data_IF_136144602078
#
_entry.id   IF_136144602078
#
_cell.length_a   1.000
_cell.length_b   1.000
_cell.length_c   1.000
_cell.angle_alpha   90.00
_cell.angle_beta   90.00
_cell.angle_gamma   90.00
#
_symmetry.space_group_name_H-M   'P 1'
#
loop_
_entity.id
_entity.type
_entity.pdbx_description
1 polymer ?
#
# COMPACT_ATOMS: atom_id res chain seq x y z
N UNK A 1 -0.15 -18.13 -32.00
CA UNK A 1 -0.98 -16.83 -31.82
C UNK A 1 0.85 -16.05 -32.23
N UNK A 2 0.67 -14.56 -32.66
CA UNK A 2 1.80 -14.16 -32.80
C UNK A 2 2.99 -13.58 -31.33
N UNK A 3 1.51 -13.77 -30.28
CA UNK A 3 2.54 -13.83 -28.95
C UNK A 3 2.95 -15.24 -28.20
N UNK A 4 2.29 -16.36 -28.76
CA UNK A 4 3.04 -17.55 -28.63
C UNK A 4 3.90 -17.95 -29.22
N UNK A 5 4.44 -17.51 -30.57
CA UNK A 5 5.79 -17.28 -31.24
C UNK A 5 6.66 -16.31 -31.13
N UNK A 6 6.21 -15.87 -30.20
CA UNK A 6 7.35 -15.43 -28.91
C UNK A 6 8.00 -15.78 -27.90
N UNK A 7 6.65 -16.06 -27.03
CA UNK A 7 6.95 -16.07 -25.44
C UNK A 7 7.04 -17.88 -25.37
N UNK A 8 6.35 -18.64 -26.69
CA UNK A 8 6.16 -19.66 -25.91
C UNK A 8 4.93 -20.18 -25.69
N UNK A 9 4.51 -21.44 -25.91
CA UNK A 9 2.97 -21.99 -25.41
C UNK A 9 3.36 -22.15 -23.70
N UNK A 10 4.07 -22.80 -23.37
CA UNK A 10 4.53 -22.79 -21.64
C UNK A 10 3.83 -21.84 -20.91
N UNK A 11 3.96 -20.33 -21.02
CA UNK A 11 3.35 -19.12 -20.25
C UNK A 11 1.94 -19.54 -20.47
N UNK A 12 1.47 -19.48 -21.40
CA UNK A 12 0.06 -19.52 -21.43
C UNK A 12 -0.84 -20.55 -20.79
N UNK A 13 0.20 -21.98 -20.49
CA UNK A 13 -0.39 -23.57 -19.46
C UNK A 13 -0.08 -22.94 -18.29
N UNK A 14 0.34 -22.20 -17.55
CA UNK A 14 0.51 -22.13 -16.96
C UNK A 14 -0.87 -20.88 -15.96
N UNK A 15 -1.23 -20.06 -17.73
CA UNK A 15 -2.14 -19.14 -16.82
C UNK A 15 -3.65 -19.92 -16.53
N UNK A 16 -3.92 -19.80 -15.20
CA UNK A 16 -4.74 -20.71 -14.99
C UNK A 16 -6.16 -19.58 -13.80
N UNK A 17 -7.32 -19.97 -13.95
CA UNK A 17 -8.28 -19.47 -12.93
C UNK A 17 -7.63 -19.99 -11.41
N UNK A 18 -8.74 -19.66 -10.50
CA UNK A 18 -9.03 -20.30 -9.49
C UNK A 18 -9.57 -21.36 -9.22
N UNK A 19 -8.93 -22.52 -8.99
CA UNK A 19 -9.51 -23.85 -8.81
C UNK A 19 -8.79 -24.48 -7.53
N UNK A 20 -9.79 -25.37 -6.54
CA UNK A 20 -9.39 -25.97 -5.35
C UNK A 20 -7.88 -26.53 -5.49
N UNK A 21 -6.44 -26.25 -6.29
CA UNK A 21 -5.49 -26.33 -6.73
C UNK A 21 -4.42 -25.57 -6.15
N UNK A 22 -5.10 -24.10 -6.89
CA UNK A 22 -4.37 -23.03 -7.28
C UNK A 22 -4.78 -21.94 -6.53
N UNK A 23 -5.16 -22.38 -5.36
CA UNK A 23 -6.33 -21.39 -4.51
C UNK A 23 -6.74 -19.84 -5.32
N UNK A 24 -7.53 -19.54 -3.70
CA UNK A 24 -8.17 -17.71 -4.68
C UNK A 24 -7.44 -17.04 -3.72
N UNK A 25 -6.76 -15.70 -4.38
CA UNK A 25 -6.54 -14.59 -3.51
C UNK A 25 -7.68 -13.65 -2.86
N UNK A 26 -8.98 -13.81 -2.98
CA UNK A 26 -9.65 -13.32 -2.35
C UNK A 26 -10.26 -14.18 -1.31
N UNK A 27 -9.92 -15.46 -0.91
CA UNK A 27 -10.29 -16.05 -0.09
C UNK A 27 -9.18 -16.94 -0.17
N UNK A 28 -8.26 -16.62 0.14
CA UNK A 28 -7.16 -17.56 0.59
C UNK A 28 -6.98 -18.49 1.80
N UNK A 29 -7.19 -20.08 1.31
CA UNK A 29 -7.20 -20.71 2.11
C UNK A 29 -6.09 -22.28 1.80
N UNK A 30 -5.16 -21.87 1.01
CA UNK A 30 -4.22 -23.08 0.40
C UNK A 30 -2.48 -22.02 0.28
N UNK A 31 -2.09 -22.22 -0.54
CA UNK A 31 -0.33 -21.63 -0.85
C UNK A 31 -0.21 -20.60 -0.75
N UNK A 32 -1.62 -19.22 -1.31
CA UNK A 32 -1.75 -18.01 -1.14
C UNK A 32 -1.37 -17.15 0.48
N UNK A 33 -2.49 -18.32 1.21
CA UNK A 33 -2.22 -18.45 2.45
C UNK A 33 -0.85 -18.08 3.43
N UNK A 34 -0.25 -19.42 3.27
CA UNK A 34 0.93 -20.14 3.61
C UNK A 34 1.79 -19.18 3.33
N UNK A 35 1.78 -18.48 2.26
CA UNK A 35 2.62 -16.90 1.48
C UNK A 35 2.32 -16.03 1.91
N UNK A 36 1.42 -15.42 1.98
CA UNK A 36 0.70 -14.46 3.33
C UNK A 36 0.79 -14.57 4.42
N UNK A 37 1.24 -15.88 5.28
CA UNK A 37 1.55 -15.64 6.73
C UNK A 37 3.05 -15.66 6.58
N UNK A 38 3.87 -16.38 5.59
CA UNK A 38 5.51 -16.35 5.69
C UNK A 38 6.09 -15.07 5.64
N UNK A 39 4.99 -14.41 4.64
CA UNK A 39 5.50 -12.89 4.54
C UNK A 39 5.07 -11.84 5.73
N UNK A 40 4.35 -11.84 6.34
CA UNK A 40 4.37 -12.37 7.73
C UNK A 40 5.22 -11.91 8.87
N UNK A 41 5.23 -13.09 9.12
CA UNK A 41 6.42 -13.43 9.81
C UNK A 41 8.04 -12.62 9.55
N UNK A 42 8.06 -12.30 8.41
CA UNK A 42 9.49 -12.30 7.45
C UNK A 42 9.31 -10.66 8.05
N UNK A 43 8.11 -9.89 8.16
CA UNK A 43 7.87 -8.17 8.08
C UNK A 43 7.04 -7.67 9.63
N UNK A 44 7.13 -9.32 10.48
CA UNK A 44 6.67 -8.84 11.57
C UNK A 44 5.46 -8.00 11.57
N UNK A 45 4.29 -8.48 11.07
CA UNK A 45 3.10 -7.85 10.30
C UNK A 45 2.48 -8.63 10.95
N UNK A 46 0.98 -8.19 11.22
CA UNK A 46 -0.42 -9.13 11.55
C UNK A 46 -0.80 -9.93 10.29
N UNK A 47 -0.88 -8.80 8.98
CA UNK A 47 -1.37 -9.63 8.08
C UNK A 47 -0.45 -8.96 7.07
N UNK A 48 -0.66 -10.07 5.58
CA UNK A 48 0.09 -9.38 4.74
C UNK A 48 -0.84 -10.09 3.28
N UNK A 49 -1.07 -8.93 2.36
CA UNK A 49 -1.17 -9.31 1.08
C UNK A 49 -0.97 -8.56 0.16
N UNK A 50 -1.09 -9.85 -1.32
CA UNK A 50 -0.24 -9.87 -1.93
C UNK A 50 -1.27 -8.68 -3.00
N UNK A 51 -0.60 -7.87 -3.79
CA UNK A 51 -1.43 -6.92 -5.09
C UNK A 51 -1.13 -7.33 -6.41
N UNK A 52 -2.35 -7.73 -6.84
CA UNK A 52 -2.64 -7.97 -8.30
C UNK A 52 -2.74 -6.96 -9.31
N UNK A 53 -3.17 -5.73 -8.87
CA UNK A 53 -3.37 -4.19 -8.91
C UNK A 53 -2.53 -3.06 -9.02
N UNK A 54 -1.19 -3.77 -8.83
CA UNK A 54 -0.27 -2.54 -8.49
C UNK A 54 -0.24 -2.20 -7.11
N UNK A 55 0.74 -1.33 -6.79
CA UNK A 55 0.72 -0.59 -5.63
C UNK A 55 -0.55 0.65 -5.66
N UNK A 56 -0.76 0.72 -7.06
CA UNK A 56 -1.57 1.51 -6.67
C UNK A 56 -3.12 1.77 -5.86
N UNK A 57 -3.68 0.03 -5.86
CA UNK A 57 -4.75 -0.75 -5.30
C UNK A 57 -4.26 -0.18 -4.07
N UNK A 58 -2.91 -0.91 -3.67
CA UNK A 58 -2.31 -0.93 -2.28
C UNK A 58 -2.42 0.34 -1.81
N UNK A 59 -1.98 1.09 -2.36
CA UNK A 59 -1.77 2.91 -1.41
C UNK A 59 -3.30 3.38 -1.31
N UNK A 60 -4.44 2.71 -2.14
CA UNK A 60 -6.04 3.59 -2.19
C UNK A 60 -6.56 2.62 -1.04
N UNK A 61 -6.22 1.57 -0.63
CA UNK A 61 -6.70 0.40 -0.24
C UNK A 61 -6.66 0.80 1.67
N UNK A 62 -4.70 1.17 1.28
CA UNK A 62 -4.38 1.88 2.58
C UNK A 62 -5.61 2.69 3.44
N UNK A 63 -5.18 3.87 2.66
CA UNK A 63 -5.93 4.96 2.71
C UNK A 63 -7.73 4.98 3.40
N UNK A 64 -8.19 4.39 2.10
CA UNK A 64 -9.21 3.44 2.91
C UNK A 64 -9.57 2.95 4.45
N UNK A 65 -8.66 2.45 4.25
CA UNK A 65 -9.02 1.84 5.76
C UNK A 65 -8.33 2.36 6.85
N UNK A 66 -7.16 3.27 6.42
CA UNK A 66 -6.77 3.77 7.74
C UNK A 66 -7.21 5.35 8.09
N UNK A 67 -8.36 5.75 7.00
CA UNK A 67 -8.90 7.24 7.13
C UNK A 67 -10.17 7.11 6.83
N UNK A 68 -11.38 7.98 7.92
CA UNK A 68 -12.89 7.64 7.37
C UNK A 68 -12.98 9.16 7.42
N UNK A 69 -13.94 9.33 6.64
CA UNK A 69 -14.51 10.12 6.11
C UNK A 69 -14.59 11.78 7.32
N UNK A 70 -13.99 12.63 6.86
CA UNK A 70 -13.68 13.91 7.59
C UNK A 70 -12.68 13.37 8.73
N UNK A 71 -12.10 12.17 9.19
CA UNK A 71 -10.48 12.37 9.72
C UNK A 71 -9.70 13.24 8.98
N UNK A 72 -8.89 13.29 9.88
CA UNK A 72 -7.23 13.75 8.87
C UNK A 72 -6.19 12.85 9.16
N UNK A 73 -5.61 13.23 7.84
CA UNK A 73 -4.34 12.19 7.59
C UNK A 73 -3.17 12.93 7.21
N UNK A 74 -1.98 12.65 7.50
CA UNK A 74 -0.93 12.99 7.45
C UNK A 74 -0.08 12.36 6.59
N UNK A 75 -0.08 13.47 5.00
CA UNK A 75 0.30 13.10 3.93
C UNK A 75 1.26 14.02 2.91
N UNK A 76 2.34 13.53 2.77
CA UNK A 76 3.46 14.05 1.82
C UNK A 76 2.77 14.93 0.94
N UNK A 77 3.22 16.18 0.64
CA UNK A 77 3.09 17.07 -0.73
C UNK A 77 3.01 16.45 -1.68
N UNK A 78 4.44 15.96 -1.40
CA UNK A 78 5.51 15.22 -3.18
C UNK A 78 4.36 13.70 -3.16
N UNK A 79 3.83 12.98 -2.30
CA UNK A 79 3.31 11.69 -2.54
C UNK A 79 2.40 11.58 -3.70
N UNK A 80 2.76 10.38 -4.27
CA UNK A 80 2.80 9.51 -5.80
C UNK A 80 0.78 9.86 -5.82
N UNK A 81 0.20 10.42 -6.69
CA UNK A 81 -1.33 10.50 -7.13
C UNK A 81 -2.50 9.42 -6.52
N UNK A 82 -1.95 8.67 -6.21
CA UNK A 82 -2.57 7.05 -6.04
C UNK A 82 -3.15 7.41 -4.30
N UNK A 83 -1.89 8.24 -3.71
CA UNK A 83 -2.44 8.51 -2.12
C UNK A 83 -3.73 9.86 -2.47
N UNK A 84 -3.31 10.42 -2.98
CA UNK A 84 -4.76 12.37 -3.91
C UNK A 84 -6.02 10.88 -3.83
N UNK A 85 -6.12 9.74 -4.88
CA UNK A 85 -7.13 9.25 -5.18
C UNK A 85 -7.64 8.68 -3.96
N UNK A 86 -6.60 7.82 -3.21
CA UNK A 86 -6.96 7.47 -1.95
C UNK A 86 -7.91 8.46 -0.91
N UNK A 87 -7.12 9.07 -0.95
CA UNK A 87 -7.95 10.73 0.05
C UNK A 87 -9.55 10.93 -0.87
N UNK A 88 -9.56 11.21 -2.07
CA UNK A 88 -10.58 11.49 -2.92
C UNK A 88 -12.07 10.66 -2.45
N UNK A 89 -11.40 9.18 -2.25
CA UNK A 89 -12.28 8.11 -1.89
C UNK A 89 -12.70 7.60 -1.16
N UNK A 90 -12.29 8.08 0.38
CA UNK A 90 -12.05 8.30 1.68
C UNK A 90 -12.50 9.34 2.26
N UNK A 91 -12.73 9.91 1.50
CA UNK A 91 -13.45 11.91 1.98
C UNK A 91 -12.39 12.20 3.58
N UNK A 92 -11.28 11.58 3.49
CA UNK A 92 -10.50 12.13 4.72
C UNK A 92 -10.00 13.79 4.33
N UNK A 93 -9.81 14.49 5.31
CA UNK A 93 -8.96 15.89 5.12
C UNK A 93 -7.44 15.38 5.27
N UNK A 94 -6.57 16.03 4.11
CA UNK A 94 -5.04 15.78 4.49
C UNK A 94 -4.42 16.98 5.24
N UNK A 95 -3.64 16.68 5.58
CA UNK A 95 -2.99 17.20 6.55
C UNK A 95 -1.31 17.10 5.66
N UNK A 96 -0.80 18.08 5.54
CA UNK A 96 0.24 18.25 3.98
C UNK A 96 1.45 18.50 4.97
N UNK A 97 1.99 17.34 4.46
CA UNK A 97 3.73 18.10 4.71
C UNK A 97 4.53 18.08 3.78
N UNK A 98 4.93 19.39 3.83
CA UNK A 98 6.31 19.59 2.67
C UNK A 98 7.24 18.70 2.88
N UNK A 99 7.88 18.06 1.66
CA UNK A 99 9.53 18.23 1.89
C UNK A 99 10.51 19.19 2.01
N UNK A 100 11.82 19.20 2.69
CA UNK A 100 12.84 19.52 2.55
C UNK A 100 13.33 19.60 1.63
N UNK A 101 13.18 20.99 0.56
CA UNK A 101 14.25 21.11 -0.56
C UNK A 101 15.72 21.15 -0.36
N UNK A 102 16.66 20.05 -0.64
CA UNK A 102 18.06 20.33 -0.49
C UNK A 102 18.74 20.73 -1.37
N UNK A 103 19.56 21.80 -2.05
CA UNK A 103 19.63 22.57 -3.55
C UNK A 103 18.53 22.25 -4.27
N UNK A 104 18.87 21.83 -6.11
CA UNK A 104 17.89 21.81 -6.38
C UNK A 104 17.24 19.91 -6.70
N UNK A 105 16.98 19.18 -5.55
CA UNK A 105 16.53 18.12 -5.34
C UNK A 105 15.00 18.29 -4.14
N UNK A 106 14.50 17.56 -4.75
CA UNK A 106 13.35 17.92 -3.63
C UNK A 106 13.56 16.08 -3.02
N UNK A 107 14.02 16.35 -1.86
CA UNK A 107 14.43 14.80 -1.04
C UNK A 107 13.04 14.32 -0.45
N UNK A 108 12.70 13.19 -0.41
CA UNK A 108 11.56 12.88 0.66
C UNK A 108 12.14 13.02 2.25
N UNK A 109 11.58 13.27 2.89
CA UNK A 109 11.55 13.24 4.71
C UNK A 109 12.87 12.90 5.22
N UNK A 110 13.59 13.22 5.80
CA UNK A 110 14.61 12.55 6.51
C UNK A 110 13.65 12.12 7.35
N UNK A 111 14.13 10.70 8.62
CA UNK A 111 13.73 10.28 9.63
C UNK A 111 13.43 10.70 10.73
N UNK A 112 14.26 12.30 10.70
CA UNK A 112 14.13 13.38 11.74
C UNK A 112 12.80 13.93 11.85
N UNK A 113 12.19 13.64 10.78
CA UNK A 113 10.69 13.94 10.43
C UNK A 113 9.66 13.45 11.44
N UNK A 114 9.97 12.06 11.45
CA UNK A 114 8.93 11.40 12.44
C UNK A 114 8.79 11.73 13.80
N UNK A 115 10.35 11.80 14.40
CA UNK A 115 9.97 12.80 15.48
C UNK A 115 9.49 14.11 15.98
N UNK A 116 9.37 14.48 14.77
CA UNK A 116 8.60 16.00 15.05
C UNK A 116 6.73 15.75 15.12
N UNK A 117 6.47 14.77 14.07
CA UNK A 117 5.41 14.47 13.48
C UNK A 117 4.83 13.81 14.80
N UNK A 118 5.59 12.54 15.21
CA UNK A 118 5.07 11.69 16.29
C UNK A 118 4.48 12.68 17.66
N UNK A 119 5.49 13.49 17.91
CA UNK A 119 5.29 14.80 19.08
C UNK A 119 3.73 15.59 18.48
N UNK A 120 3.62 15.98 17.34
CA UNK A 120 2.42 16.68 17.45
C UNK A 120 1.13 15.91 17.45
N UNK A 121 1.32 14.68 16.42
CA UNK A 121 0.49 13.63 16.80
C UNK A 121 0.00 13.45 18.69
N UNK A 122 0.85 13.05 19.37
CA UNK A 122 1.04 13.07 20.60
C UNK A 122 0.31 14.25 21.36
N UNK A 123 0.84 15.06 20.79
CA UNK A 123 0.47 16.68 21.86
C UNK A 123 -1.08 16.67 21.09
N UNK A 124 -1.61 16.78 20.21
CA UNK A 124 -2.42 16.44 19.61
C UNK A 124 -3.62 15.87 19.79
N UNK A 125 -3.26 14.77 20.78
CA UNK A 125 -4.31 13.55 21.67
C UNK A 125 -4.46 12.58 20.68
N UNK A 126 -3.77 12.78 19.27
CA UNK A 126 -4.66 11.90 18.71
C UNK A 126 -3.75 10.24 18.53
N UNK A 127 -3.37 10.14 19.64
CA UNK A 127 -2.60 8.81 19.76
C UNK A 127 -2.23 8.21 21.04
N UNK A 128 -2.90 7.60 21.80
CA UNK A 128 -2.08 6.87 22.83
C UNK A 128 -2.02 5.61 22.82
N UNK A 129 -0.44 5.32 22.69
CA UNK A 129 0.16 3.95 22.47
C UNK A 129 0.99 3.35 23.94
#
# INVERSE_FOLDING_TARGET
SRWTDKVGEEIFAYDVTETPYTDDLHQAEGAIREAQQLLGELYHTDRSFFLVNGSTCGNEAMILAGALEGQEIMIARNAHKSAMMGLIMSGARPVYVSPKVLGAYRLALPPRMWSVVSRSIQDAGLCSW
#
